data_IF_815372827833
#
_entry.id   IF_815372827833
#
_cell.length_a   1.000
_cell.length_b   1.000
_cell.length_c   1.000
_cell.angle_alpha   90.00
_cell.angle_beta   90.00
_cell.angle_gamma   90.00
#
_symmetry.space_group_name_H-M   'P 1'
#
loop_
_entity.id
_entity.type
_entity.pdbx_description
1 polymer ?
#
# COMPACT_ATOMS: atom_id res chain seq x y z
N UNK A 1 -13.00 -20.74 -67.57
CA UNK A 1 -13.40 -21.18 -66.71
C UNK A 1 -12.40 -21.17 -65.61
N UNK A 2 -12.03 -19.76 -66.06
CA UNK A 2 -12.09 -18.65 -64.56
C UNK A 2 -13.27 -18.61 -63.97
N UNK A 3 -13.30 -19.92 -62.73
CA UNK A 3 -13.74 -19.48 -61.35
C UNK A 3 -13.83 -20.64 -60.11
N UNK A 4 -12.58 -21.11 -60.05
CA UNK A 4 -12.39 -21.72 -59.06
C UNK A 4 -10.94 -21.95 -58.35
N UNK A 5 -9.97 -20.30 -58.44
CA UNK A 5 -9.56 -20.15 -58.17
C UNK A 5 -9.03 -19.38 -57.11
N UNK A 6 -9.72 -19.04 -56.33
CA UNK A 6 -10.00 -17.53 -55.60
C UNK A 6 -10.62 -18.06 -53.93
N UNK A 7 -10.53 -19.53 -53.51
CA UNK A 7 -11.06 -20.16 -52.64
C UNK A 7 -9.95 -20.92 -51.47
N UNK A 8 -8.88 -20.44 -51.85
CA UNK A 8 -7.47 -21.19 -50.62
C UNK A 8 -7.19 -19.59 -50.25
N UNK A 9 -7.42 -18.19 -50.60
CA UNK A 9 -6.95 -17.05 -49.90
C UNK A 9 -7.69 -16.55 -48.89
N UNK A 10 -8.54 -16.96 -48.62
CA UNK A 10 -9.94 -16.37 -47.33
C UNK A 10 -9.57 -17.43 -46.27
N UNK A 11 -8.82 -17.81 -45.92
CA UNK A 11 -8.46 -19.04 -44.97
C UNK A 11 -7.22 -19.03 -43.84
N UNK A 12 -7.15 -17.28 -43.67
CA UNK A 12 -6.11 -16.75 -42.93
C UNK A 12 -6.43 -15.74 -41.48
N UNK A 13 -7.53 -15.49 -41.62
CA UNK A 13 -7.88 -14.08 -40.59
C UNK A 13 -8.65 -14.50 -39.94
N UNK A 14 -9.08 -15.50 -39.42
CA UNK A 14 -10.34 -15.95 -37.86
C UNK A 14 -9.98 -16.95 -37.29
N UNK A 15 -8.63 -17.33 -36.69
CA UNK A 15 -8.35 -18.26 -35.94
C UNK A 15 -7.02 -17.70 -35.54
N UNK A 16 -6.95 -16.77 -34.93
CA UNK A 16 -5.94 -15.84 -33.73
C UNK A 16 -6.04 -14.79 -33.47
N UNK A 17 -7.00 -14.62 -32.69
CA UNK A 17 -8.16 -12.94 -32.02
C UNK A 17 -9.11 -13.73 -31.58
N UNK A 18 -8.48 -14.74 -30.66
CA UNK A 18 -9.75 -15.52 -29.45
C UNK A 18 -8.61 -15.65 -28.22
N UNK A 19 -7.26 -15.10 -27.94
CA UNK A 19 -6.37 -15.67 -26.63
C UNK A 19 -6.26 -14.19 -26.08
N UNK A 20 -6.77 -13.18 -26.69
CA UNK A 20 -6.47 -11.59 -25.41
C UNK A 20 -7.70 -11.03 -24.64
N UNK A 21 -8.22 -12.15 -24.45
CA UNK A 21 -9.08 -11.67 -23.16
C UNK A 21 -8.34 -12.22 -21.70
N UNK A 22 -7.37 -10.93 -21.71
CA UNK A 22 -7.07 -11.32 -20.50
C UNK A 22 -7.61 -11.33 -19.19
N UNK A 23 -8.08 -12.14 -18.24
CA UNK A 23 -8.60 -11.92 -16.98
C UNK A 23 -8.44 -10.94 -16.74
N UNK A 24 -8.92 -9.86 -16.69
CA UNK A 24 -8.70 -8.65 -15.47
C UNK A 24 -9.46 -9.80 -14.38
N UNK A 25 -8.59 -10.35 -13.58
CA UNK A 25 -9.04 -10.96 -12.28
C UNK A 25 -9.68 -9.54 -11.42
N UNK A 26 -10.51 -9.23 -11.68
CA UNK A 26 -11.22 -8.14 -10.72
C UNK A 26 -10.69 -8.75 -8.99
N UNK A 27 -9.56 -8.13 -8.65
CA UNK A 27 -9.09 -8.06 -7.44
C UNK A 27 -9.90 -8.02 -5.93
N UNK A 28 -11.03 -8.77 -5.50
CA UNK A 28 -11.29 -8.58 -4.43
C UNK A 28 -10.44 -7.31 -3.53
N UNK A 29 -10.72 -6.39 -3.11
CA UNK A 29 -10.41 -5.89 -1.72
C UNK A 29 -10.18 -6.99 -0.90
N UNK A 30 -8.97 -7.60 -0.25
CA UNK A 30 -9.40 -8.79 1.00
C UNK A 30 -9.90 -8.37 2.09
N UNK A 31 -11.09 -8.27 2.15
CA UNK A 31 -11.99 -8.10 3.41
C UNK A 31 -12.82 -6.93 3.07
N UNK A 32 -14.34 -6.67 3.83
CA UNK A 32 -14.33 -5.72 3.98
C UNK A 32 -14.22 -4.95 4.87
N UNK A 33 -13.45 -3.50 4.19
CA UNK A 33 -12.87 -2.31 5.06
C UNK A 33 -14.33 -1.97 5.73
N UNK A 34 -15.06 -1.83 6.88
CA UNK A 34 -15.79 -1.78 7.67
C UNK A 34 -16.01 -0.47 7.93
N UNK A 35 -14.55 0.28 8.47
CA UNK A 35 -14.87 1.77 8.48
C UNK A 35 -13.60 2.58 8.36
N UNK A 36 -13.59 3.61 8.03
CA UNK A 36 -12.38 4.55 7.95
C UNK A 36 -12.26 5.95 8.66
N UNK A 37 -11.32 6.57 9.56
CA UNK A 37 -11.42 7.68 9.93
C UNK A 37 -10.51 8.50 9.87
N UNK A 38 -10.43 9.74 8.81
CA UNK A 38 -9.47 10.73 8.62
C UNK A 38 -9.31 11.71 9.38
N UNK A 39 -8.13 11.96 10.16
CA UNK A 39 -7.79 12.76 11.33
C UNK A 39 -7.38 14.35 10.77
N UNK A 40 -8.11 15.12 11.27
CA UNK A 40 -7.55 16.63 11.42
C UNK A 40 -5.88 16.99 11.90
N UNK A 41 -5.54 17.82 11.94
CA UNK A 41 -4.24 18.11 12.34
C UNK A 41 -3.70 18.06 14.06
N UNK A 42 -5.41 18.72 14.34
CA UNK A 42 -5.74 18.92 16.07
C UNK A 42 -6.21 17.67 16.39
N UNK A 43 -6.81 16.74 16.26
CA UNK A 43 -6.95 15.50 16.09
C UNK A 43 -5.70 14.41 16.60
N UNK A 44 -5.13 14.53 15.18
CA UNK A 44 -3.85 13.59 15.18
C UNK A 44 -3.00 14.14 16.22
N UNK A 45 -2.71 15.48 16.78
CA UNK A 45 -1.81 15.56 18.07
C UNK A 45 -2.32 15.37 19.18
N UNK A 46 -3.95 15.25 19.43
CA UNK A 46 -3.83 14.89 20.47
C UNK A 46 -4.21 13.58 20.70
N UNK A 47 -4.19 12.68 19.09
CA UNK A 47 -4.00 11.03 19.16
C UNK A 47 -2.15 10.73 19.65
N UNK A 48 -1.39 11.63 19.51
CA UNK A 48 -0.65 11.19 19.62
C UNK A 48 0.26 11.20 21.12
N UNK A 49 -0.59 12.38 21.77
CA UNK A 49 -0.59 12.32 23.46
C UNK A 49 -1.03 11.32 23.98
N UNK A 50 -2.51 10.92 23.58
CA UNK A 50 -3.17 10.50 24.26
C UNK A 50 -3.82 9.30 23.85
N UNK A 51 -3.71 8.72 22.32
CA UNK A 51 -4.63 7.83 21.68
C UNK A 51 -5.72 8.76 21.79
N UNK A 52 -6.51 7.65 20.85
CA UNK A 52 -7.88 7.77 19.85
C UNK A 52 -9.27 6.95 19.81
N UNK A 53 -9.73 7.10 20.65
CA UNK A 53 -10.79 6.62 20.21
C UNK A 53 -12.03 7.14 18.96
N UNK A 54 -12.27 5.98 17.91
CA UNK A 54 -12.29 6.04 16.66
C UNK A 54 -13.82 5.79 17.17
N UNK A 55 -15.13 6.57 16.74
CA UNK A 55 -16.12 5.91 16.93
C UNK A 55 -17.00 6.05 15.29
N UNK A 56 -17.88 4.81 15.59
CA UNK A 56 -18.16 4.42 14.48
C UNK A 56 -19.38 5.26 14.37
N UNK A 57 -20.33 5.43 12.93
CA UNK A 57 -21.96 5.43 13.08
C UNK A 57 -22.92 4.44 13.33
N UNK A 58 -22.31 3.30 13.90
CA UNK A 58 -23.23 2.59 14.47
C UNK A 58 -23.52 2.43 16.28
N UNK A 59 -22.42 3.54 16.72
CA UNK A 59 -22.49 3.57 18.16
C UNK A 59 -21.10 2.73 18.75
N UNK A 60 -20.47 1.68 17.54
CA UNK A 60 -19.07 0.97 18.08
C UNK A 60 -17.82 1.85 18.09
N UNK A 61 -17.12 1.62 18.48
CA UNK A 61 -15.90 2.28 18.53
C UNK A 61 -14.37 1.11 18.64
N UNK A 62 -13.16 1.69 17.93
CA UNK A 62 -11.87 1.10 17.91
C UNK A 62 -10.88 2.16 18.39
N UNK A 63 -10.16 1.63 19.41
CA UNK A 63 -9.38 2.54 19.77
C UNK A 63 -7.79 2.11 19.74
N UNK A 64 -6.50 3.56 19.19
CA UNK A 64 -5.34 3.46 18.55
C UNK A 64 -4.69 3.94 19.77
N UNK A 65 -3.50 3.47 20.02
CA UNK A 65 -2.77 3.68 21.38
C UNK A 65 -1.91 4.87 20.89
N UNK A 66 -1.81 5.69 21.88
CA UNK A 66 -0.44 6.92 21.67
C UNK A 66 0.75 6.52 20.55
N UNK A 67 1.19 5.24 21.11
CA UNK A 67 2.34 5.45 20.84
C UNK A 67 2.34 4.82 19.62
N UNK A 68 1.95 4.18 19.16
CA UNK A 68 1.33 3.93 17.38
C UNK A 68 1.61 4.73 16.88
N UNK A 69 0.38 6.17 17.10
CA UNK A 69 0.29 7.41 16.27
C UNK A 69 1.41 8.09 16.86
N UNK A 70 2.47 8.21 17.80
CA UNK A 70 3.81 8.63 17.80
C UNK A 70 4.58 8.50 16.98
N UNK A 71 4.90 6.84 16.46
CA UNK A 71 5.52 6.34 15.67
C UNK A 71 5.49 6.94 14.32
N UNK A 72 3.81 6.70 13.83
CA UNK A 72 3.37 7.20 12.64
C UNK A 72 3.90 8.71 12.73
N UNK A 73 3.76 9.28 13.44
CA UNK A 73 4.14 11.03 13.61
C UNK A 73 5.76 11.48 13.19
N UNK A 74 6.39 10.95 13.76
CA UNK A 74 7.63 10.42 13.75
C UNK A 74 8.22 10.04 12.44
N UNK A 75 7.80 9.40 12.15
CA UNK A 75 8.16 8.35 10.56
C UNK A 75 8.04 9.76 9.53
N UNK A 76 6.29 10.17 9.75
CA UNK A 76 6.13 11.00 8.66
C UNK A 76 6.49 12.35 8.66
N UNK A 77 7.39 13.02 9.97
CA UNK A 77 8.71 14.04 10.25
C UNK A 77 9.14 13.80 9.02
N UNK A 78 10.57 12.73 9.69
CA UNK A 78 11.37 12.24 9.05
C UNK A 78 11.44 11.80 7.70
N UNK A 79 10.40 11.51 7.25
CA UNK A 79 10.51 10.63 5.57
C UNK A 79 9.61 12.03 5.15
N UNK A 80 8.62 12.89 5.56
CA UNK A 80 8.30 13.99 4.77
C UNK A 80 9.23 15.05 4.31
N UNK A 81 10.50 14.85 5.34
CA UNK A 81 11.65 16.26 5.31
C UNK A 81 12.12 15.75 3.84
N UNK A 82 12.82 14.56 3.79
CA UNK A 82 13.33 13.64 3.09
C UNK A 82 12.52 13.79 1.47
N UNK A 83 11.55 13.47 1.12
CA UNK A 83 10.83 13.10 0.55
C UNK A 83 10.37 14.31 -0.62
N UNK A 84 9.57 15.55 0.74
CA UNK A 84 8.64 16.49 0.36
C UNK A 84 7.09 15.73 -0.05
N UNK A 85 7.10 14.84 0.78
CA UNK A 85 5.44 14.52 0.59
C UNK A 85 4.65 14.45 1.82
N UNK A 86 3.67 15.05 1.77
CA UNK A 86 2.72 15.57 2.86
C UNK A 86 1.36 14.89 2.73
N UNK A 87 1.03 14.20 3.71
CA UNK A 87 -0.04 13.58 3.84
C UNK A 87 -0.92 13.75 4.97
N UNK A 88 -2.34 13.43 4.82
CA UNK A 88 -3.21 13.45 6.40
C UNK A 88 -2.44 11.64 6.76
N UNK A 89 -3.07 12.07 8.10
CA UNK A 89 -3.06 10.03 8.53
C UNK A 89 -4.72 10.40 8.64
N UNK A 90 -5.40 8.73 8.56
CA UNK A 90 -6.05 7.84 8.60
C UNK A 90 -5.95 6.65 9.37
N UNK A 91 -7.17 5.98 10.14
CA UNK A 91 -7.19 4.21 10.03
C UNK A 91 -7.86 3.85 9.56
N UNK A 92 -8.22 2.20 9.33
CA UNK A 92 -8.96 2.02 9.11
C UNK A 92 -9.38 0.67 10.04
N UNK A 93 -10.80 0.01 10.00
CA UNK A 93 -10.72 -1.25 10.25
C UNK A 93 -11.22 -2.05 9.18
N UNK A 94 -10.13 -2.81 8.88
CA UNK A 94 -9.60 -4.23 8.20
C UNK A 94 -8.91 -5.02 9.01
N UNK A 95 -9.88 -6.32 8.91
CA UNK A 95 -9.00 -7.66 9.26
C UNK A 95 -7.88 -8.05 8.65
N UNK A 96 -7.68 -7.55 7.49
CA UNK A 96 -6.16 -7.53 6.76
C UNK A 96 -5.28 -6.64 7.11
N UNK A 97 -4.27 -7.28 7.59
CA UNK A 97 -3.61 -6.43 8.13
C UNK A 97 -2.66 -5.12 6.79
N UNK A 98 -2.40 -4.33 6.70
CA UNK A 98 -2.08 -3.31 5.81
C UNK A 98 -1.94 -1.86 5.69
N UNK A 99 -1.11 -0.87 5.12
CA UNK A 99 -1.40 -0.21 4.71
C UNK A 99 -2.05 0.73 3.79
N UNK A 100 -2.86 1.88 3.53
CA UNK A 100 -3.31 2.38 2.19
C UNK A 100 -2.90 4.05 1.83
N UNK A 101 -2.62 4.25 0.79
CA UNK A 101 -2.74 5.38 0.12
C UNK A 101 -3.87 5.96 -0.36
N UNK A 102 -4.90 7.38 -0.38
CA UNK A 102 -5.90 7.60 -1.32
C UNK A 102 -5.64 8.94 -1.09
N UNK A 103 -6.43 9.84 -2.01
CA UNK A 103 -7.07 10.98 -1.50
C UNK A 103 -8.37 11.89 -1.48
N UNK A 104 -8.44 12.28 -0.10
CA UNK A 104 -9.96 12.48 0.06
C UNK A 104 -9.83 14.05 0.79
N UNK A 105 -10.69 15.05 -0.12
CA UNK A 105 -10.84 16.62 0.23
C UNK A 105 -9.54 17.07 -0.51
N UNK A 106 -8.93 16.52 -1.49
CA UNK A 106 -7.56 16.98 -2.11
C UNK A 106 -6.48 16.85 -1.77
N UNK A 107 -6.52 16.14 -0.54
CA UNK A 107 -5.55 15.67 0.35
C UNK A 107 -5.15 14.32 0.67
N UNK A 108 -3.56 14.19 0.20
CA UNK A 108 -3.08 12.35 -0.34
C UNK A 108 -3.45 12.20 1.40
N UNK A 109 -4.09 11.35 1.80
CA UNK A 109 -3.96 10.51 2.85
C UNK A 109 -3.23 9.04 2.95
N UNK A 110 -2.54 8.97 3.75
CA UNK A 110 -2.22 7.69 4.23
C UNK A 110 -2.75 7.04 5.71
N UNK A 111 -3.42 5.96 5.39
CA UNK A 111 -4.34 5.00 6.42
C UNK A 111 -3.70 3.39 6.53
N UNK A 112 -3.54 3.27 8.25
CA UNK A 112 -3.25 2.33 8.48
C UNK A 112 -4.73 1.29 9.02
N UNK A 113 -4.28 0.35 8.80
CA UNK A 113 -5.29 -0.72 9.06
C UNK A 113 -4.77 -1.18 11.07
N UNK A 114 -5.97 -1.07 11.69
CA UNK A 114 -5.76 -0.67 13.30
C UNK A 114 -5.16 -2.09 13.81
N UNK A 115 -5.63 -3.14 13.00
CA UNK A 115 -5.12 -4.98 12.69
C UNK A 115 -3.25 -4.89 12.57
N UNK A 116 -3.10 -3.50 11.25
CA UNK A 116 -1.89 -3.92 11.14
C UNK A 116 -0.89 -3.34 12.31
N UNK A 117 -1.11 -2.49 13.00
CA UNK A 117 -0.51 -1.36 13.87
C UNK A 117 -0.64 -2.72 15.15
N UNK A 118 -1.69 -3.52 15.66
CA UNK A 118 -1.67 -3.75 17.14
C UNK A 118 -0.65 -4.89 16.24
N UNK A 119 -0.43 -5.98 15.26
CA UNK A 119 0.43 -6.77 14.86
C UNK A 119 1.78 -6.14 14.89
N UNK A 120 2.07 -5.41 14.14
CA UNK A 120 3.45 -3.91 14.30
C UNK A 120 3.89 -4.13 15.61
N UNK A 121 3.22 -3.87 16.73
CA UNK A 121 3.13 -3.48 18.02
C UNK A 121 3.83 -1.53 18.05
N UNK A 122 5.17 -1.62 18.63
CA UNK A 122 5.54 -0.44 19.00
C UNK A 122 7.25 -0.26 17.79
N UNK A 123 7.35 -1.37 16.41
CA UNK A 123 8.17 -1.49 16.01
C UNK A 123 8.31 -0.49 15.13
N UNK A 124 8.82 0.74 15.50
CA UNK A 124 8.86 2.12 14.74
C UNK A 124 9.46 1.50 13.33
N UNK A 125 10.56 1.20 12.92
CA UNK A 125 10.85 0.84 11.58
C UNK A 125 9.97 0.04 10.82
N UNK A 126 9.42 -0.97 11.06
CA UNK A 126 8.29 -1.61 10.63
C UNK A 126 7.09 -0.69 9.63
N UNK A 127 6.34 0.14 10.91
CA UNK A 127 5.46 0.91 10.53
C UNK A 127 6.45 2.30 9.55
N UNK A 128 7.72 2.76 9.60
CA UNK A 128 8.22 3.75 8.72
C UNK A 128 8.62 3.48 7.49
N UNK A 129 8.94 2.38 7.24
CA UNK A 129 9.10 1.65 5.89
C UNK A 129 7.72 1.85 5.33
N UNK A 130 6.69 0.74 5.94
CA UNK A 130 5.06 0.83 5.56
C UNK A 130 5.22 2.22 4.96
N UNK A 131 4.98 3.32 5.60
CA UNK A 131 4.48 4.58 5.62
C UNK A 131 5.32 4.98 4.06
N UNK A 132 6.62 5.17 4.16
CA UNK A 132 7.96 5.56 2.97
C UNK A 132 7.27 4.81 1.82
N UNK A 133 6.97 3.64 1.62
CA UNK A 133 6.14 2.30 0.46
C UNK A 133 4.68 3.63 0.20
N UNK A 134 3.90 4.01 0.55
CA UNK A 134 2.96 4.46 0.69
C UNK A 134 3.13 5.74 0.37
N UNK A 135 4.04 6.69 0.84
CA UNK A 135 4.59 8.20 0.39
C UNK A 135 5.15 7.77 -1.03
N UNK A 136 5.70 6.63 -1.36
CA UNK A 136 6.49 6.69 -2.58
C UNK A 136 5.14 6.34 -3.71
N UNK A 137 3.97 5.83 -3.07
CA UNK A 137 2.81 5.52 -4.31
C UNK A 137 2.45 7.16 -4.57
N UNK A 138 2.51 7.77 -3.42
CA UNK A 138 2.07 8.94 -3.25
C UNK A 138 2.49 10.61 -4.35
N UNK A 139 4.15 10.16 -4.31
CA UNK A 139 5.07 10.43 -5.38
C UNK A 139 5.10 9.88 -6.97
N UNK A 140 5.08 8.91 -6.18
CA UNK A 140 5.25 8.51 -8.33
C UNK A 140 3.67 7.86 -8.64
N UNK A 141 2.58 8.60 -8.31
CA UNK A 141 1.02 8.65 -8.43
C UNK A 141 0.92 9.79 -9.53
N UNK A 142 1.42 9.48 -10.94
CA UNK A 142 1.08 10.74 -11.96
C UNK A 142 -0.39 11.33 -11.62
N UNK A 143 -1.29 10.34 -11.81
CA UNK A 143 -2.94 10.32 -11.93
C UNK A 143 -4.00 9.62 -10.52
N UNK A 144 -3.56 9.11 -9.76
CA UNK A 144 -4.47 8.14 -9.35
C UNK A 144 -5.61 8.66 -8.41
N UNK A 145 -6.12 9.75 -8.37
CA UNK A 145 -7.28 10.03 -8.16
C UNK A 145 -8.12 10.77 -9.02
N UNK A 146 -9.05 10.20 -10.06
CA UNK A 146 -10.20 10.22 -11.02
C UNK A 146 -10.43 11.60 -11.00
N UNK A 147 -10.84 11.65 -11.87
CA UNK A 147 -11.24 13.43 -12.75
C UNK A 147 -12.44 13.71 -11.51
N UNK A 148 -13.12 13.36 -10.34
CA UNK A 148 -13.72 14.08 -9.28
C UNK A 148 -13.14 13.95 -8.24
N UNK A 149 -12.82 15.39 -8.52
CA UNK A 149 -12.07 16.12 -7.21
C UNK A 149 -12.73 16.40 -5.75
N UNK A 150 -14.46 15.35 -5.64
CA UNK A 150 -15.24 15.33 -4.76
C UNK A 150 -15.78 14.52 -3.99
N UNK A 151 -14.66 13.53 -3.68
CA UNK A 151 -14.99 12.32 -3.11
C UNK A 151 -15.11 12.84 -1.37
N UNK A 152 -16.58 12.78 -1.10
CA UNK A 152 -17.19 13.78 0.47
C UNK A 152 -16.81 12.51 1.29
N UNK A 153 -16.68 11.10 0.47
CA UNK A 153 -16.87 10.17 1.51
C UNK A 153 -15.53 9.19 1.70
N UNK A 154 -14.56 8.97 2.28
CA UNK A 154 -13.21 8.24 2.64
C UNK A 154 -13.49 7.22 2.41
N UNK A 155 -14.72 6.06 2.59
CA UNK A 155 -14.66 5.01 1.79
C UNK A 155 -14.46 4.96 0.47
N UNK A 156 -15.20 5.83 -0.03
CA UNK A 156 -15.13 5.81 -1.29
C UNK A 156 -14.25 6.02 -1.66
N UNK A 157 -13.08 6.91 -1.27
CA UNK A 157 -12.13 7.46 -2.31
C UNK A 157 -10.95 6.25 -1.97
N UNK A 158 -10.99 5.24 -0.48
CA UNK A 158 -10.00 4.06 -0.82
C UNK A 158 -10.07 2.95 -1.39
N UNK A 159 -11.99 2.46 -1.66
CA UNK A 159 -11.95 1.70 -2.83
C UNK A 159 -11.56 1.76 -3.86
N UNK A 160 -11.30 3.27 -4.62
CA UNK A 160 -10.69 3.43 -5.74
C UNK A 160 -9.40 3.34 -5.81
N UNK A 161 -8.80 3.66 -5.04
CA UNK A 161 -6.87 3.31 -4.52
C UNK A 161 -6.28 2.16 -4.65
N UNK A 162 -7.37 0.68 -4.55
CA UNK A 162 -6.79 -0.69 -4.12
C UNK A 162 -5.76 -1.30 -5.64
N UNK A 163 -5.84 -0.60 -6.25
CA UNK A 163 -5.43 -1.16 -7.45
C UNK A 163 -3.93 -0.45 -8.04
N UNK A 164 -2.92 -1.47 -7.86
CA UNK A 164 -1.55 -0.86 -7.92
C UNK A 164 -1.00 -2.13 -9.06
N UNK A 165 0.21 -1.78 -9.83
CA UNK A 165 0.56 -2.66 -10.82
C UNK A 165 1.82 -3.36 -10.45
N UNK A 166 2.18 -4.38 -10.47
CA UNK A 166 3.39 -5.27 -9.60
C UNK A 166 4.27 -4.09 -10.28
N UNK A 167 4.79 -3.07 -11.29
CA UNK A 167 5.87 -2.86 -11.09
C UNK A 167 5.48 -1.35 -10.88
N UNK A 168 4.59 -0.93 -10.20
CA UNK A 168 4.64 0.46 -9.37
C UNK A 168 5.01 -0.01 -7.73
N UNK A 169 4.02 -0.94 -7.66
CA UNK A 169 4.23 -1.98 -6.44
C UNK A 169 6.26 -1.69 -5.90
N UNK A 170 7.29 -2.22 -7.14
CA UNK A 170 8.24 -2.37 -6.98
C UNK A 170 9.05 -0.96 -6.59
N UNK A 171 8.73 0.48 -7.78
CA UNK A 171 8.88 1.27 -7.79
C UNK A 171 8.50 2.31 -6.31
N UNK A 172 7.22 1.71 -5.77
CA UNK A 172 7.54 2.37 -3.87
C UNK A 172 7.90 1.85 -3.19
N UNK A 173 8.48 0.17 -3.22
CA UNK A 173 9.23 -0.34 -2.34
C UNK A 173 10.77 0.41 -2.60
N UNK A 174 11.59 0.45 -3.75
CA UNK A 174 12.53 1.16 -4.07
C UNK A 174 12.43 2.64 -3.59
N UNK A 175 12.27 3.01 -3.63
CA UNK A 175 11.84 4.74 -3.48
C UNK A 175 11.53 4.81 -1.72
N UNK A 176 10.98 3.84 -1.27
CA UNK A 176 10.11 4.00 0.05
C UNK A 176 11.51 3.59 0.72
N UNK A 177 11.69 2.24 0.36
CA UNK A 177 12.90 1.55 1.14
C UNK A 177 14.29 3.08 1.18
N UNK A 178 14.72 3.51 -0.15
CA UNK A 178 15.71 4.40 0.15
C UNK A 178 15.17 5.50 0.97
N UNK A 179 14.04 6.15 1.11
CA UNK A 179 13.95 7.23 1.95
C UNK A 179 13.53 6.92 3.91
N UNK A 180 13.28 5.49 3.88
CA UNK A 180 12.95 5.14 5.27
C UNK A 180 14.49 4.90 5.33
N UNK A 181 15.85 4.43 4.84
CA UNK A 181 16.80 4.39 5.47
C UNK A 181 17.67 5.49 5.71
N UNK A 182 17.32 6.76 4.58
CA UNK A 182 17.83 8.54 4.63
C UNK A 182 17.33 8.78 5.82
N UNK A 183 16.22 8.60 6.07
CA UNK A 183 15.78 9.17 7.64
C UNK A 183 15.92 8.58 9.04
N UNK A 184 16.63 7.21 8.56
CA UNK A 184 17.56 6.19 9.75
C UNK A 184 16.86 4.96 10.80
N UNK A 185 15.63 4.90 9.53
CA UNK A 185 14.98 3.43 9.88
C UNK A 185 15.71 2.22 9.39
N UNK A 186 15.55 1.08 10.07
CA UNK A 186 15.82 0.18 9.87
C UNK A 186 15.14 -0.56 8.38
N UNK A 187 16.14 -1.04 7.09
CA UNK A 187 15.01 -1.64 6.09
C UNK A 187 14.50 -3.13 6.36
N UNK A 188 15.00 -3.66 7.64
CA UNK A 188 14.54 -4.87 7.45
C UNK A 188 13.10 -4.81 8.76
N UNK A 189 12.42 -3.89 8.87
CA UNK A 189 11.14 -3.36 8.94
C UNK A 189 10.23 -3.98 8.05
N UNK A 190 10.58 -3.82 6.81
CA UNK A 190 10.05 -3.80 5.56
C UNK A 190 9.47 -5.21 5.43
N UNK A 191 10.11 -6.24 5.64
CA UNK A 191 10.09 -7.79 5.41
C UNK A 191 9.51 -8.35 6.95
N UNK A 192 9.00 -7.64 7.70
CA UNK A 192 8.07 -7.45 9.18
C UNK A 192 6.69 -7.42 9.21
N UNK A 193 6.58 -6.33 8.26
CA UNK A 193 5.41 -5.70 7.57
C UNK A 193 4.90 -6.52 6.68
N UNK A 194 5.43 -6.86 6.00
CA UNK A 194 5.42 -7.98 4.60
C UNK A 194 4.77 -9.24 5.37
N UNK A 195 5.59 -9.64 6.49
CA UNK A 195 5.25 -11.06 6.93
C UNK A 195 3.83 -10.98 6.66
N UNK A 196 3.25 -10.07 7.83
CA UNK A 196 1.91 -9.73 8.15
C UNK A 196 0.88 -9.05 7.37
N UNK A 197 1.17 -8.60 6.22
CA UNK A 197 0.44 -8.48 5.29
C UNK A 197 0.19 -9.25 4.10
N UNK A 198 -1.13 -9.39 3.45
CA UNK A 198 -1.61 -10.85 3.05
C UNK A 198 -1.67 -12.10 3.47
N UNK A 199 -2.28 -12.93 2.24
CA UNK A 199 -2.41 -14.52 2.35
C UNK A 199 -1.24 -15.55 2.39
N UNK A 200 -0.80 -16.54 2.41
CA UNK A 200 -0.24 -17.41 1.90
C UNK A 200 0.09 -17.27 0.79
N UNK A 201 -0.79 -17.10 -0.79
CA UNK A 201 -0.87 -17.18 -2.15
C UNK A 201 0.07 -15.67 -2.18
N UNK A 202 -0.14 -14.41 -1.74
CA UNK A 202 0.70 -13.37 -1.66
C UNK A 202 2.32 -13.43 -1.24
N UNK A 203 2.34 -14.15 -0.07
CA UNK A 203 3.86 -14.89 0.36
C UNK A 203 4.33 -15.18 -0.61
N UNK A 204 3.75 -16.23 -1.53
CA UNK A 204 5.21 -17.41 -2.78
C UNK A 204 4.76 -17.48 -3.90
N UNK A 205 3.39 -16.47 -4.28
CA UNK A 205 2.83 -16.86 -5.97
C UNK A 205 3.38 -15.68 -7.09
N UNK A 206 3.90 -16.18 -7.51
CA UNK A 206 4.55 -14.99 -9.08
C UNK A 206 3.52 -14.64 -9.63
N UNK A 207 2.22 -15.29 -9.88
CA UNK A 207 1.35 -14.52 -10.30
C UNK A 207 0.44 -13.56 -9.65
N UNK A 208 1.14 -13.01 -8.88
CA UNK A 208 0.48 -12.03 -7.76
C UNK A 208 0.87 -10.98 -8.16
N UNK A 209 -0.26 -9.85 -8.59
CA UNK A 209 -0.45 -8.28 -8.89
C UNK A 209 0.69 -7.74 -8.05
N UNK A 210 0.92 -8.00 -6.53
CA UNK A 210 2.23 -7.74 -5.70
C UNK A 210 3.15 -8.39 -6.04
N UNK A 211 4.32 -7.71 -6.08
CA UNK A 211 5.60 -8.60 -5.60
C UNK A 211 5.25 -9.58 -4.41
N UNK A 212 6.02 -10.93 -4.85
CA UNK A 212 5.65 -11.71 -3.52
C UNK A 212 6.52 -11.36 -1.96
N UNK A 213 6.38 -11.68 -0.95
CA UNK A 213 6.81 -11.66 -0.05
C UNK A 213 8.46 -11.92 -0.09
N UNK A 214 8.37 -13.54 -0.55
CA UNK A 214 10.05 -13.44 -1.55
C UNK A 214 11.00 -12.81 -1.78
N UNK A 215 10.07 -12.33 -3.10
CA UNK A 215 10.93 -11.20 -3.88
C UNK A 215 11.94 -10.04 -3.97
N UNK A 216 10.72 -9.47 -2.39
CA UNK A 216 10.82 -8.53 -1.19
C UNK A 216 11.82 -8.66 -0.46
N UNK A 217 11.89 -9.64 0.45
CA UNK A 217 13.15 -10.09 0.88
C UNK A 217 14.18 -10.50 0.78
N UNK A 218 14.26 -11.08 -0.53
CA UNK A 218 15.96 -10.75 -1.49
C UNK A 218 16.68 -9.33 -1.66
N UNK A 219 16.07 -8.62 -2.30
CA UNK A 219 16.27 -7.28 -2.01
C UNK A 219 16.50 -6.45 -1.09
N UNK A 220 15.66 -6.67 0.07
CA UNK A 220 15.73 -5.96 1.50
C UNK A 220 17.12 -6.60 1.95
N UNK A 221 17.29 -8.03 1.89
CA UNK A 221 18.53 -8.25 2.62
C UNK A 221 19.75 -7.92 1.65
N UNK A 222 19.94 -7.77 0.51
CA UNK A 222 20.97 -7.37 -0.43
C UNK A 222 21.23 -5.50 -0.05
N UNK A 223 20.02 -5.14 0.42
CA UNK A 223 19.96 -3.56 0.76
C UNK A 223 20.71 -3.43 2.44
N UNK A 224 19.96 -4.33 3.13
CA UNK A 224 20.30 -4.64 4.53
C UNK A 224 21.96 -4.84 4.81
N UNK A 225 22.29 -5.17 3.90
CA UNK A 225 23.98 -5.69 3.84
C UNK A 225 24.41 -4.68 3.27
N UNK A 226 24.35 -3.92 2.20
CA UNK A 226 24.78 -2.48 1.88
C UNK A 226 24.68 -1.55 2.95
N UNK A 227 23.83 -1.51 3.73
CA UNK A 227 23.52 -0.18 4.54
C UNK A 227 23.45 -0.27 5.96
N UNK A 228 23.83 -1.85 6.71
CA UNK A 228 24.44 -2.05 8.22
C UNK A 228 25.12 -2.93 7.71
N UNK A 229 25.89 -3.38 6.76
CA UNK A 229 27.03 -4.29 6.55
C UNK A 229 26.56 -5.71 7.47
N UNK A 230 24.99 -5.84 7.09
CA UNK A 230 24.43 -7.52 7.65
C UNK A 230 23.52 -7.97 6.96
N UNK A 231 22.64 -9.11 6.80
CA UNK A 231 21.65 -9.09 6.51
C UNK A 231 20.57 -9.30 7.46
N UNK A 232 19.43 -8.97 7.09
CA UNK A 232 18.03 -9.09 8.39
C UNK A 232 17.85 -9.87 9.04
N UNK A 233 18.04 -10.73 10.07
CA UNK A 233 17.75 -11.52 11.21
C UNK A 233 16.73 -12.26 10.71
N UNK A 234 17.18 -13.83 10.32
CA UNK A 234 16.25 -14.80 9.85
C UNK A 234 14.56 -14.82 11.13
N UNK A 235 13.74 -14.99 10.30
CA UNK A 235 12.36 -14.92 11.10
C UNK A 235 11.71 -15.80 11.65
#
# INVERSE_FOLDING_TARGET
MKRLENMTKKISIFLLLFFLLGCVATQKVEGPIKWIWVLTPSETMQAEHHGSQLANKDGSSEWVLSDYVKNIVDARKKIGAISGVETDLGFVDSETPTAYFFVYKNRPVVAFAISFLRALGTDKSAIAVVLAHEYAHVKLSHHAVTKDKNISDPLNALILAALESRDQERAADELGLKWAIEAGFDPCGLIRAVWLSGDESQKTSPLSPYPSAFERIGKINELSVKTRGKPCAGF
#
